data_IF_645126071601
#
_entry.id   IF_645126071601
#
_cell.length_a   1.000
_cell.length_b   1.000
_cell.length_c   1.000
_cell.angle_alpha   90.00
_cell.angle_beta   90.00
_cell.angle_gamma   90.00
#
_symmetry.space_group_name_H-M   'P 1'
#
loop_
_entity.id
_entity.type
_entity.pdbx_description
1 polymer ?
#
# COMPACT_ATOMS: atom_id res chain seq x y z
N UNK A 1 -2.62 -2.14 -14.31
CA UNK A 1 -1.76 -2.06 -13.26
C UNK A 1 -1.21 -0.75 -12.73
N UNK A 2 -2.42 -0.07 -12.41
CA UNK A 2 -1.96 1.56 -11.31
C UNK A 2 -3.28 2.18 -10.77
N UNK A 3 -3.33 1.13 -9.81
CA UNK A 3 -3.98 1.34 -8.55
C UNK A 3 -2.88 1.80 -7.29
N UNK A 4 -1.71 1.68 -8.09
CA UNK A 4 -0.59 2.51 -6.78
C UNK A 4 -1.07 3.82 -6.89
N UNK A 5 -0.26 4.85 -5.64
CA UNK A 5 -0.23 6.15 -5.55
C UNK A 5 0.95 6.32 -4.81
N UNK A 6 1.74 7.03 -5.14
CA UNK A 6 2.61 7.86 -4.69
C UNK A 6 2.74 8.74 -3.67
N UNK A 7 2.23 8.54 -2.30
CA UNK A 7 2.80 9.99 -0.96
C UNK A 7 4.01 10.00 -1.04
N UNK A 8 4.04 10.85 0.24
CA UNK A 8 5.38 10.99 0.82
C UNK A 8 5.66 10.03 1.08
N UNK A 9 5.88 9.29 1.99
CA UNK A 9 6.35 8.11 2.64
C UNK A 9 5.49 6.91 2.99
N UNK A 10 5.13 6.85 1.98
CA UNK A 10 3.85 5.44 1.63
C UNK A 10 3.04 5.36 0.58
N UNK A 11 2.96 4.39 0.30
CA UNK A 11 2.21 4.04 -0.98
C UNK A 11 0.69 3.73 -0.78
N UNK A 12 -0.46 4.20 -1.24
CA UNK A 12 -1.34 4.04 -1.16
C UNK A 12 -2.07 3.40 -2.42
N UNK A 13 -3.02 2.50 -2.20
CA UNK A 13 -3.90 1.30 -3.26
C UNK A 13 -5.21 1.99 -3.62
N UNK A 14 -5.66 2.90 -4.69
CA UNK A 14 -6.96 3.46 -5.03
C UNK A 14 -7.75 2.00 -5.22
N UNK A 15 -9.09 2.21 -4.50
CA UNK A 15 -10.18 0.81 -5.02
C UNK A 15 -10.70 1.10 -5.76
N UNK A 16 -10.91 2.28 -6.26
CA UNK A 16 -11.89 2.62 -7.41
C UNK A 16 -11.12 1.56 -8.64
N UNK A 17 -9.84 1.20 -8.81
CA UNK A 17 -8.98 1.29 -9.92
C UNK A 17 -8.61 -0.41 -9.51
N UNK A 18 -8.53 -0.55 -8.09
CA UNK A 18 -8.04 -2.11 -7.86
C UNK A 18 -9.44 -2.96 -8.41
N UNK A 19 -8.57 -4.50 -8.76
CA UNK A 19 -9.43 -5.25 -9.39
C UNK A 19 -9.34 -6.66 -8.82
N UNK A 20 -8.82 -6.83 -7.42
CA UNK A 20 -8.57 -7.58 -6.51
C UNK A 20 -8.00 -8.91 -7.13
N UNK A 21 -7.05 -8.44 -7.72
CA UNK A 21 -6.01 -9.58 -8.03
C UNK A 21 -4.90 -10.67 -7.56
N UNK A 22 -4.76 -9.78 -5.92
CA UNK A 22 -3.96 -10.37 -5.23
C UNK A 22 -2.68 -10.57 -5.84
N UNK A 23 -2.43 -10.20 -7.02
CA UNK A 23 -0.72 -10.41 -7.37
C UNK A 23 0.23 -9.22 -6.50
N UNK A 24 -0.19 -8.09 -5.96
CA UNK A 24 0.97 -7.31 -4.81
C UNK A 24 1.32 -7.82 -4.35
N UNK A 25 0.26 -8.74 -3.22
CA UNK A 25 0.30 -8.86 -1.71
C UNK A 25 1.45 -9.84 -1.94
N UNK A 26 2.10 -10.75 -2.27
CA UNK A 26 3.44 -11.60 -2.31
C UNK A 26 4.57 -10.72 -2.86
N UNK A 27 4.36 -9.70 -3.33
CA UNK A 27 5.58 -8.84 -3.87
C UNK A 27 6.21 -7.87 -2.95
N UNK A 28 5.65 -7.58 -1.86
CA UNK A 28 5.33 -6.38 -0.42
C UNK A 28 6.48 -7.14 0.42
N UNK A 29 7.80 -6.67 0.20
CA UNK A 29 8.94 -7.50 1.00
C UNK A 29 8.24 -7.27 2.94
N UNK A 30 7.65 -6.30 2.84
CA UNK A 30 7.19 -6.26 4.57
C UNK A 30 5.56 -6.60 4.87
N UNK A 31 5.29 -7.29 3.71
CA UNK A 31 3.88 -8.09 4.01
C UNK A 31 2.67 -6.81 4.54
N UNK A 32 2.80 -5.70 3.63
CA UNK A 32 1.61 -4.37 4.54
C UNK A 32 0.55 -4.67 3.33
N UNK A 33 0.03 -5.62 2.61
CA UNK A 33 -0.82 -5.25 1.49
C UNK A 33 -1.73 -6.45 2.34
N UNK A 34 -3.06 -6.14 1.64
CA UNK A 34 -4.42 -6.85 2.62
C UNK A 34 -5.16 -6.51 1.90
N UNK A 35 -6.49 -7.46 1.92
CA UNK A 35 -7.89 -7.44 0.85
C UNK A 35 -8.45 -6.29 1.91
N UNK A 36 -9.50 -5.78 1.85
CA UNK A 36 -10.04 -4.61 2.72
C UNK A 36 -10.87 -5.50 4.00
N UNK A 37 -11.18 -6.74 3.44
CA UNK A 37 -12.00 -7.72 4.65
C UNK A 37 -10.52 -8.60 5.43
N UNK A 38 -9.10 -8.88 5.10
CA UNK A 38 -8.26 -9.22 5.66
C UNK A 38 -7.37 -8.28 6.75
N UNK A 39 -7.79 -6.87 6.34
CA UNK A 39 -6.80 -5.94 7.38
C UNK A 39 -6.89 -6.23 8.43
N UNK A 40 -5.83 -6.62 9.78
CA UNK A 40 -6.02 -6.59 10.93
C UNK A 40 -6.75 -5.24 11.44
N UNK A 41 -7.49 -5.80 13.07
CA UNK A 41 -8.31 -4.42 13.78
C UNK A 41 -7.30 -3.06 13.71
N UNK A 42 -6.38 -3.35 14.12
CA UNK A 42 -5.33 -2.27 14.24
C UNK A 42 -4.67 -1.31 12.76
N UNK A 43 -4.99 -1.37 11.87
CA UNK A 43 -5.13 -1.20 10.64
C UNK A 43 -6.13 -0.53 10.03
N UNK A 44 -7.21 -1.19 10.19
CA UNK A 44 -8.67 -0.59 9.69
C UNK A 44 -8.57 0.41 8.75
N UNK A 45 -8.41 1.40 10.05
CA UNK A 45 -8.46 3.05 9.44
C UNK A 45 -7.54 3.26 8.38
N UNK A 46 -6.50 2.31 7.68
CA UNK A 46 -5.92 2.14 6.71
C UNK A 46 -6.74 1.83 5.07
N UNK A 47 -8.13 1.68 5.38
CA UNK A 47 -8.69 1.56 4.25
C UNK A 47 -9.75 2.69 3.62
N UNK A 48 -10.07 3.13 5.01
CA UNK A 48 -10.46 5.11 4.55
C UNK A 48 -9.05 5.75 3.99
N UNK A 49 -7.93 5.67 4.33
CA UNK A 49 -6.89 6.09 4.10
C UNK A 49 -6.55 6.20 2.45
N UNK A 50 -6.03 4.91 2.29
CA UNK A 50 -5.86 5.06 1.24
C UNK A 50 -6.92 4.99 -0.30
N UNK A 51 -8.55 5.39 -0.17
CA UNK A 51 -9.08 5.57 -0.71
C UNK A 51 -9.34 6.98 -0.28
N UNK A 52 -9.10 7.98 0.34
CA UNK A 52 -8.83 9.33 0.44
C UNK A 52 -7.48 10.06 -0.14
N UNK A 53 -6.77 9.12 0.25
CA UNK A 53 -5.21 9.97 -0.33
C UNK A 53 -4.94 9.24 -1.71
N UNK A 54 -5.39 8.37 -2.37
CA UNK A 54 -5.38 8.08 -3.48
C UNK A 54 -5.42 8.72 -4.40
N UNK A 55 -6.78 9.44 -4.22
CA UNK A 55 -7.46 10.72 -5.06
C UNK A 55 -6.72 11.93 -5.58
N UNK A 56 -5.20 12.30 -4.31
CA UNK A 56 -4.79 13.33 -4.07
C UNK A 56 -3.36 13.09 -4.63
N UNK A 57 -2.92 11.63 -4.50
CA UNK A 57 -1.60 11.03 -4.97
C UNK A 57 -1.13 10.88 -6.74
N UNK A 58 0.12 11.48 -6.72
CA UNK A 58 0.05 10.57 -8.41
C UNK A 58 0.09 9.04 -8.40
N UNK A 59 -0.10 8.87 -9.88
CA UNK A 59 0.13 6.87 -9.88
C UNK A 59 1.50 7.30 -10.06
N UNK A 60 2.16 6.18 -9.72
CA UNK A 60 2.84 5.22 -10.08
C UNK A 60 3.54 4.50 -10.84
N UNK A 61 4.13 4.33 -11.69
CA UNK A 61 3.97 3.69 -12.64
C UNK A 61 5.81 2.56 -12.86
N UNK A 62 6.48 2.96 -12.14
CA UNK A 62 7.99 2.43 -12.18
C UNK A 62 8.33 2.22 -10.96
N UNK A 63 8.89 1.03 -10.69
CA UNK A 63 9.62 0.62 -8.62
C UNK A 63 10.19 1.53 -8.87
N UNK A 64 10.25 2.45 -7.89
CA UNK A 64 11.34 3.07 -7.50
C UNK A 64 12.62 2.59 -6.14
N UNK A 65 13.45 3.68 -5.93
CA UNK A 65 14.61 2.74 -4.44
C UNK A 65 13.58 3.09 -3.69
N UNK A 66 13.53 1.82 -2.37
CA UNK A 66 12.69 2.14 -1.38
C UNK A 66 13.00 3.27 -0.47
N UNK A 67 12.55 4.09 0.38
CA UNK A 67 13.07 4.81 0.91
C UNK A 67 13.12 4.22 2.62
N UNK A 68 14.44 3.86 2.48
CA UNK A 68 15.62 3.46 3.86
C UNK A 68 14.94 4.13 4.82
N UNK A 69 14.60 3.86 5.81
CA UNK A 69 14.41 4.32 7.17
C UNK A 69 14.84 3.10 8.11
N UNK A 70 15.70 2.98 8.91
CA UNK A 70 16.25 2.42 10.11
C UNK A 70 14.71 2.01 10.92
N UNK A 71 14.87 0.01 10.46
CA UNK A 71 13.48 -0.33 10.88
C UNK A 71 12.58 -0.69 10.29
N UNK A 72 12.95 -0.70 8.98
CA UNK A 72 12.16 -1.28 7.73
C UNK A 72 12.17 -2.30 7.80
N UNK A 73 13.42 -3.08 8.52
CA UNK A 73 13.29 -5.14 8.37
C UNK A 73 12.86 -5.35 9.62
N UNK A 74 11.39 -5.99 10.00
CA UNK A 74 11.22 -6.15 11.19
C UNK A 74 11.83 -7.14 12.18
N UNK A 75 11.87 -6.81 13.51
CA UNK A 75 12.30 -7.76 13.95
C UNK A 75 11.58 -8.21 15.13
N UNK A 76 9.75 -7.52 14.73
CA UNK A 76 8.85 -7.55 15.77
C UNK A 76 7.63 -7.64 15.39
N UNK A 77 7.10 -7.62 14.51
CA UNK A 77 6.23 -8.80 13.55
C UNK A 77 6.55 -9.49 12.17
#
# INVERSE_FOLDING_TARGET
MEAFREGTDCLYIEPSVCIDCNKCRPECPVEAIYPDYEVPSIWHSWIAENARESKHSPVILDVKIPLKKEGCINSEY
#
